data_IF_946665068561
#
_entry.id   IF_946665068561
#
_cell.length_a   1.000
_cell.length_b   1.000
_cell.length_c   1.000
_cell.angle_alpha   90.00
_cell.angle_beta   90.00
_cell.angle_gamma   90.00
#
_symmetry.space_group_name_H-M   'P 1'
#
loop_
_entity.id
_entity.type
_entity.pdbx_description
1 polymer ?
#
# COMPACT_ATOMS: atom_id res chain seq x y z
N UNK A 1 18.90 14.01 17.64
CA UNK A 1 17.95 14.49 16.77
C UNK A 1 17.53 12.98 16.17
N UNK A 2 16.53 12.34 16.79
CA UNK A 2 16.03 10.83 15.96
C UNK A 2 14.90 11.14 15.03
N UNK A 3 14.85 10.77 13.34
CA UNK A 3 14.14 10.92 12.50
C UNK A 3 13.11 10.23 12.73
N UNK A 4 11.89 10.20 13.06
CA UNK A 4 10.93 9.20 12.85
C UNK A 4 10.58 8.33 11.36
N UNK A 5 11.08 7.11 12.15
CA UNK A 5 11.37 6.18 10.80
C UNK A 5 9.34 5.83 10.72
N UNK A 6 9.27 5.65 9.31
CA UNK A 6 7.84 5.06 8.63
C UNK A 6 7.28 4.00 9.38
N UNK A 7 7.77 3.37 10.37
CA UNK A 7 7.66 2.03 11.00
C UNK A 7 7.02 2.23 12.48
N UNK A 8 7.59 3.51 12.92
CA UNK A 8 6.84 3.77 14.31
C UNK A 8 5.56 4.72 13.90
N UNK A 9 4.85 4.61 12.70
CA UNK A 9 3.82 5.32 12.68
C UNK A 9 2.77 3.57 12.87
N UNK A 10 1.14 4.42 13.31
CA UNK A 10 0.73 3.37 13.44
C UNK A 10 0.15 3.05 11.96
N UNK A 11 -0.19 1.81 12.11
CA UNK A 11 -0.36 0.73 10.78
C UNK A 11 -1.09 1.55 9.44
N UNK A 12 -2.98 2.02 10.58
CA UNK A 12 -3.50 2.68 9.60
C UNK A 12 -2.87 3.94 9.08
N UNK A 13 -2.38 4.64 9.44
CA UNK A 13 -1.17 5.97 8.99
C UNK A 13 -0.56 5.50 8.15
N UNK A 14 0.28 4.23 7.95
CA UNK A 14 0.95 3.77 7.17
C UNK A 14 0.53 3.13 6.20
N UNK A 15 -0.59 2.54 6.28
CA UNK A 15 -1.90 2.12 4.76
C UNK A 15 -2.18 3.33 4.47
N UNK A 16 -2.75 4.70 4.91
CA UNK A 16 -3.07 5.76 4.24
C UNK A 16 -1.79 6.21 3.30
N UNK A 17 -0.83 6.14 3.62
CA UNK A 17 0.28 6.95 2.97
C UNK A 17 0.55 6.19 1.75
N UNK A 18 0.96 4.85 2.30
CA UNK A 18 1.39 3.72 1.08
C UNK A 18 -0.43 3.88 -0.01
N UNK A 19 -1.31 3.85 0.31
CA UNK A 19 -2.63 4.29 -0.36
C UNK A 19 -2.40 5.54 -1.74
N UNK A 20 -1.75 6.11 -1.32
CA UNK A 20 -1.58 7.69 -1.87
C UNK A 20 -0.56 6.82 -3.17
N UNK A 21 0.15 5.88 -3.07
CA UNK A 21 0.92 5.57 -4.58
C UNK A 21 0.26 5.21 -5.36
N UNK A 22 0.53 5.35 -6.47
CA UNK A 22 0.54 4.59 -7.76
C UNK A 22 0.48 3.08 -7.68
N UNK A 23 -0.01 2.41 -9.04
CA UNK A 23 0.32 0.85 -8.34
C UNK A 23 1.93 0.41 -8.32
N UNK A 24 2.38 0.62 -9.77
CA UNK A 24 3.91 0.46 -9.89
C UNK A 24 4.82 0.92 -8.74
N UNK A 25 4.77 1.94 -8.08
CA UNK A 25 5.41 2.36 -7.02
C UNK A 25 5.34 1.57 -6.01
N UNK A 26 4.08 0.86 -5.61
CA UNK A 26 3.57 -0.02 -4.42
C UNK A 26 4.43 -1.45 -5.08
N UNK A 27 4.17 -2.11 -6.33
CA UNK A 27 5.43 -2.65 -6.62
C UNK A 27 6.75 -2.49 -5.95
N UNK A 28 7.33 -1.89 -6.10
CA UNK A 28 9.16 -1.67 -4.90
C UNK A 28 8.67 -1.33 -3.67
N UNK A 29 7.41 -1.00 -3.01
CA UNK A 29 7.26 -1.18 -2.21
C UNK A 29 6.79 -2.33 -0.98
N UNK A 30 6.83 -3.25 -1.53
CA UNK A 30 6.87 -5.34 -1.72
C UNK A 30 7.81 -5.71 -1.41
N UNK A 31 8.76 -4.57 -1.27
CA UNK A 31 10.87 -5.18 -1.57
C UNK A 31 11.22 -4.30 -0.28
N UNK A 32 10.54 -3.53 -0.07
CA UNK A 32 10.96 -2.51 1.22
C UNK A 32 11.37 -3.46 2.29
N UNK A 33 10.67 -3.84 3.54
CA UNK A 33 10.38 -4.72 4.30
C UNK A 33 9.45 -5.52 3.98
N UNK A 34 9.57 -6.66 5.28
CA UNK A 34 8.38 -7.85 5.51
C UNK A 34 7.42 -7.06 6.05
N UNK A 35 7.44 -5.62 6.94
CA UNK A 35 6.25 -5.00 7.26
C UNK A 35 5.30 -4.43 6.24
N UNK A 36 6.48 -4.23 5.52
CA UNK A 36 5.54 -3.09 4.42
C UNK A 36 4.90 -4.48 3.36
N UNK A 37 5.23 -5.31 2.92
CA UNK A 37 4.97 -6.55 2.13
C UNK A 37 3.53 -7.06 2.58
N UNK A 38 3.20 -7.07 3.91
CA UNK A 38 2.03 -7.43 4.82
C UNK A 38 1.07 -6.52 4.92
N UNK A 39 1.62 -5.34 4.99
CA UNK A 39 0.19 -4.25 5.03
C UNK A 39 -0.40 -4.10 3.63
N UNK A 40 0.93 -4.37 2.47
CA UNK A 40 0.66 -4.34 1.30
C UNK A 40 -0.69 -5.21 0.72
N UNK A 41 -0.03 -5.93 1.35
CA UNK A 41 -0.91 -7.63 0.92
C UNK A 41 -2.36 -8.02 1.76
N UNK A 42 -2.45 -6.89 2.85
CA UNK A 42 -3.71 -7.22 3.78
C UNK A 42 -4.87 -6.49 2.88
N UNK A 43 -6.48 -7.17 3.21
CA UNK A 43 -7.17 -7.09 2.64
C UNK A 43 -7.64 -5.73 3.24
N UNK A 44 -7.48 -5.04 4.24
CA UNK A 44 -7.94 -3.70 4.88
C UNK A 44 -7.28 -2.56 3.97
N UNK A 45 -5.75 -3.28 3.17
CA UNK A 45 -5.51 -1.93 2.33
C UNK A 45 -5.47 -2.26 0.99
N UNK A 46 -5.93 -3.69 0.34
CA UNK A 46 -6.81 -3.49 -0.99
C UNK A 46 -8.42 -2.59 -0.96
N UNK A 47 -9.10 -2.85 0.43
CA UNK A 47 -10.12 -2.05 0.38
C UNK A 47 -9.86 -0.58 0.28
N UNK A 48 -8.95 -0.80 0.86
CA UNK A 48 -8.67 1.09 1.18
C UNK A 48 -7.94 1.76 0.12
N UNK A 49 -7.33 1.26 -0.63
CA UNK A 49 -6.81 1.23 -1.98
C UNK A 49 -7.84 1.61 -2.80
N UNK A 50 -8.75 0.73 -3.48
CA UNK A 50 -9.91 0.12 -3.87
C UNK A 50 -10.36 1.59 -4.05
N UNK A 51 -11.13 2.29 -2.38
CA UNK A 51 -12.01 2.68 -2.50
C UNK A 51 -11.18 4.40 -2.78
N UNK A 52 -10.40 4.32 -2.98
CA UNK A 52 -9.57 5.87 -3.36
C UNK A 52 -9.19 5.78 -4.52
N UNK A 53 -8.87 4.81 -5.26
CA UNK A 53 -8.35 4.58 -6.84
C UNK A 53 -9.63 4.58 -7.63
N UNK A 54 -10.48 3.51 -7.00
CA UNK A 54 -11.73 2.70 -8.01
C UNK A 54 -12.56 4.44 -8.58
N UNK A 55 -12.39 5.30 -8.37
CA UNK A 55 -12.69 6.47 -9.25
C UNK A 55 -12.46 5.84 -10.48
N UNK A 56 -11.44 5.70 -11.34
CA UNK A 56 -10.63 5.27 -12.15
C UNK A 56 -10.64 3.69 -12.62
N UNK A 57 -11.39 3.41 -13.87
CA UNK A 57 -11.50 2.17 -14.41
C UNK A 57 -10.02 1.06 -14.46
N UNK A 58 -8.80 1.61 -14.45
CA UNK A 58 -7.99 1.01 -14.52
C UNK A 58 -6.89 0.39 -13.49
N UNK A 59 -7.10 0.67 -12.46
CA UNK A 59 -6.35 -0.14 -11.31
C UNK A 59 -6.56 -1.25 -10.88
N UNK A 60 -7.84 -1.54 -11.02
CA UNK A 60 -8.43 -2.83 -10.23
C UNK A 60 -7.56 -4.28 -10.82
N UNK A 61 -7.56 -4.26 -12.01
CA UNK A 61 -6.83 -5.10 -12.94
C UNK A 61 -5.15 -5.20 -12.45
N UNK A 62 -4.33 -4.35 -12.35
CA UNK A 62 -3.41 -3.98 -11.70
C UNK A 62 -3.33 -4.77 -10.23
N UNK A 63 -3.74 -4.63 -9.39
CA UNK A 63 -3.94 -4.97 -8.18
C UNK A 63 -4.14 -6.68 -8.16
N UNK A 64 -4.77 -7.21 -9.26
CA UNK A 64 -4.78 -8.46 -9.31
C UNK A 64 -3.25 -9.47 -9.53
N UNK A 65 -2.57 -8.39 -10.80
CA UNK A 65 -1.25 -8.68 -10.67
C UNK A 65 -0.15 -8.95 -9.27
N UNK A 66 -0.33 -8.04 -8.24
CA UNK A 66 -0.09 -7.84 -6.76
C UNK A 66 -0.17 -9.14 -5.87
N UNK A 67 -1.15 -10.27 -6.45
CA UNK A 67 -1.56 -11.68 -5.82
C UNK A 67 -0.36 -12.45 -5.89
N UNK A 68 -0.17 -12.95 -5.27
CA UNK A 68 0.80 -14.08 -5.42
C UNK A 68 0.83 -15.42 -6.66
#
# INVERSE_FOLDING_TARGET
MENPNFDTLPEHLQMEILSLLPLQSLGVCLCVSKQWRSLIRSQEFEDLYLSRWMADDNDVVLLDLLRP
#
